data_IF_568841565402
#
_entry.id   IF_568841565402
#
_cell.length_a   1.000
_cell.length_b   1.000
_cell.length_c   1.000
_cell.angle_alpha   90.00
_cell.angle_beta   90.00
_cell.angle_gamma   90.00
#
_symmetry.space_group_name_H-M   'P 1'
#
loop_
_entity.id
_entity.type
_entity.pdbx_description
1 polymer ?
#
# COMPACT_ATOMS: atom_id res chain seq x y z
N UNK A 1 17.77 -7.46 -11.74
CA UNK A 1 17.39 -8.50 -10.72
C UNK A 1 16.18 -8.95 -11.41
N UNK A 2 16.25 -10.60 -10.90
CA UNK A 2 14.86 -11.47 -11.55
C UNK A 2 13.83 -10.76 -10.99
N UNK A 3 12.31 -10.76 -11.63
CA UNK A 3 11.10 -10.11 -11.37
C UNK A 3 10.74 -11.17 -9.67
N UNK A 4 10.50 -10.94 -8.67
CA UNK A 4 9.89 -11.69 -7.05
C UNK A 4 8.33 -11.73 -7.60
N UNK A 5 7.83 -12.94 -7.34
CA UNK A 5 6.50 -12.63 -7.18
C UNK A 5 5.63 -11.57 -8.20
N UNK A 6 4.64 -10.82 -7.26
CA UNK A 6 4.23 -9.85 -7.58
C UNK A 6 4.92 -8.22 -7.83
N UNK A 7 5.91 -8.53 -7.77
CA UNK A 7 7.31 -7.02 -8.30
C UNK A 7 6.60 -6.18 -9.19
N UNK A 8 6.36 -7.25 -10.87
CA UNK A 8 6.26 -6.17 -11.77
C UNK A 8 4.56 -5.28 -11.62
N UNK A 9 4.18 -5.81 -10.79
CA UNK A 9 2.72 -4.54 -10.19
C UNK A 9 2.70 -3.13 -9.78
N UNK A 10 4.38 -3.22 -9.21
CA UNK A 10 4.61 -1.60 -8.92
C UNK A 10 6.08 -1.28 -10.25
N UNK A 11 6.79 -2.02 -10.74
CA UNK A 11 8.25 -1.97 -11.46
C UNK A 11 8.26 -2.41 -12.32
N UNK A 12 7.11 -2.49 -12.87
CA UNK A 12 6.82 -3.21 -14.69
C UNK A 12 7.10 -4.51 -14.78
N UNK A 13 6.93 -4.90 -16.22
CA UNK A 13 6.94 -6.53 -16.04
C UNK A 13 8.94 -6.71 -16.95
N UNK A 14 9.48 -5.46 -16.89
CA UNK A 14 11.20 -5.31 -17.59
C UNK A 14 11.68 -4.45 -16.10
N UNK A 15 11.18 -3.93 -15.28
CA UNK A 15 11.57 -3.10 -14.19
C UNK A 15 11.72 -2.06 -14.42
N UNK A 16 11.38 -1.52 -15.67
CA UNK A 16 10.88 -0.11 -16.79
C UNK A 16 10.20 0.73 -15.16
N UNK A 17 9.82 1.04 -14.17
CA UNK A 17 9.26 1.57 -13.36
C UNK A 17 10.21 1.73 -12.06
N UNK A 18 11.24 0.95 -12.16
CA UNK A 18 12.54 1.03 -10.78
C UNK A 18 13.12 0.18 -10.46
N UNK A 19 13.35 -0.41 -9.40
CA UNK A 19 14.75 -1.28 -8.88
C UNK A 19 14.04 -2.27 -7.27
N UNK A 20 13.76 -3.42 -7.59
CA UNK A 20 13.13 -3.76 -6.47
C UNK A 20 14.72 -4.18 -5.17
N UNK A 21 13.95 -3.25 -4.34
CA UNK A 21 15.02 -3.22 -3.13
C UNK A 21 14.35 -4.25 -1.96
N UNK A 22 15.23 -4.22 -0.58
CA UNK A 22 14.33 -4.88 0.26
C UNK A 22 13.60 -4.03 1.02
N UNK A 23 13.45 -3.05 1.19
CA UNK A 23 12.49 -1.96 1.40
C UNK A 23 11.15 -1.88 0.93
N UNK A 24 11.29 -2.20 -0.48
CA UNK A 24 9.54 -2.56 -1.32
C UNK A 24 9.53 -4.03 -1.06
N UNK A 25 10.11 -4.66 -0.45
CA UNK A 25 9.68 -6.33 -0.10
C UNK A 25 9.48 -5.99 1.60
N UNK A 26 9.95 -5.56 2.32
CA UNK A 26 10.14 -6.00 3.73
C UNK A 26 10.41 -4.52 4.43
N UNK A 27 9.33 -3.30 4.35
CA UNK A 27 9.91 -2.06 4.89
C UNK A 27 9.89 -2.06 6.68
N UNK A 28 10.69 -0.87 7.10
CA UNK A 28 10.89 -0.71 8.15
C UNK A 28 9.60 -0.41 9.10
N UNK A 29 9.03 -0.88 10.39
CA UNK A 29 8.21 -0.30 10.90
C UNK A 29 8.37 1.32 10.93
N UNK A 30 9.28 1.92 11.18
CA UNK A 30 9.09 3.53 10.66
C UNK A 30 9.12 4.07 8.97
N UNK A 31 9.43 3.13 8.14
CA UNK A 31 8.86 3.83 6.67
C UNK A 31 7.18 3.27 6.57
N UNK A 32 6.74 2.21 7.40
CA UNK A 32 5.13 1.62 7.51
C UNK A 32 4.53 3.45 7.78
N UNK A 33 5.11 3.60 9.20
CA UNK A 33 4.18 4.62 9.79
C UNK A 33 4.48 5.92 9.17
N UNK A 34 5.53 6.36 8.60
CA UNK A 34 5.68 7.26 7.90
C UNK A 34 4.72 7.71 6.40
N UNK A 35 5.13 6.65 5.92
CA UNK A 35 3.97 6.64 5.03
C UNK A 35 2.58 6.65 4.90
N UNK A 36 2.11 5.91 5.96
CA UNK A 36 0.90 5.70 6.49
C UNK A 36 0.52 6.95 6.90
N UNK A 37 1.06 8.18 7.65
CA UNK A 37 1.19 9.29 8.01
C UNK A 37 0.84 10.55 6.60
N UNK A 38 1.07 10.32 5.97
CA UNK A 38 1.71 11.24 4.94
C UNK A 38 0.36 11.31 3.93
N UNK A 39 0.29 9.94 3.85
CA UNK A 39 -1.16 9.20 2.83
C UNK A 39 -2.39 10.15 3.40
N UNK A 40 -2.57 9.38 5.05
CA UNK A 40 -4.09 9.96 5.56
C UNK A 40 -3.88 11.53 5.94
N UNK A 41 -2.63 11.91 5.93
CA UNK A 41 -2.91 13.60 5.96
C UNK A 41 -2.75 14.36 4.23
N UNK A 42 -2.65 13.29 3.12
CA UNK A 42 -3.05 13.93 1.70
C UNK A 42 -4.56 13.62 1.33
N UNK A 43 -4.92 12.84 1.90
CA UNK A 43 -6.63 12.22 1.50
C UNK A 43 -7.64 12.87 2.29
N UNK A 44 -6.74 13.15 3.64
CA UNK A 44 -8.05 13.65 4.77
C UNK A 44 -8.39 12.44 5.56
N UNK A 45 -7.47 11.52 5.27
CA UNK A 45 -8.63 9.94 5.80
C UNK A 45 -9.03 10.27 6.84
N UNK A 46 -10.01 9.08 7.79
CA UNK A 46 -10.49 9.47 8.90
C UNK A 46 -10.74 8.03 9.56
N UNK A 47 -10.21 6.66 9.14
CA UNK A 47 -9.62 6.06 9.61
C UNK A 47 -8.42 4.94 8.95
N UNK A 48 -7.76 4.03 9.50
CA UNK A 48 -7.13 2.93 8.38
C UNK A 48 -7.00 1.80 8.97
N UNK A 49 -6.99 1.12 7.97
CA UNK A 49 -8.11 -0.54 8.66
C UNK A 49 -6.44 -1.34 8.34
N UNK A 50 -5.76 -2.45 8.47
CA UNK A 50 -4.95 -2.80 8.15
C UNK A 50 -5.34 -4.45 8.04
N UNK A 51 -4.84 -5.04 7.33
CA UNK A 51 -4.73 -6.60 6.97
C UNK A 51 -3.36 -7.04 7.31
N UNK A 52 -2.63 -8.18 7.96
CA UNK A 52 -1.40 -8.13 8.00
C UNK A 52 -1.40 -9.92 8.55
N UNK A 53 -0.83 -10.20 7.67
CA UNK A 53 -0.31 -12.17 8.01
C UNK A 53 0.14 -12.06 9.07
N UNK A 54 0.96 -11.23 10.23
CA UNK A 54 1.20 -11.24 11.43
C UNK A 54 1.60 -9.99 12.55
N UNK A 55 1.88 -9.62 12.20
CA UNK A 55 1.79 -7.81 13.26
C UNK A 55 1.13 -7.27 11.96
N UNK A 56 -0.31 -6.15 12.99
CA UNK A 56 -0.81 -5.62 12.20
C UNK A 56 -0.59 -3.93 12.95
N UNK A 57 0.44 -3.63 13.96
CA UNK A 57 1.11 -2.18 14.41
C UNK A 57 -0.19 -1.25 14.52
N UNK A 58 -1.60 -2.25 15.00
CA UNK A 58 -2.55 -1.29 15.62
C UNK A 58 -2.19 -0.34 16.62
N UNK A 59 -1.62 -0.07 17.30
CA UNK A 59 -0.81 0.40 18.57
C UNK A 59 -0.42 1.71 18.17
N UNK A 60 0.69 1.23 17.12
CA UNK A 60 1.56 1.96 16.88
C UNK A 60 1.74 2.95 16.12
N UNK A 61 0.22 2.33 14.64
CA UNK A 61 -0.15 3.47 13.77
C UNK A 61 -1.14 4.53 14.73
N UNK A 62 -1.86 3.80 15.14
CA UNK A 62 -3.01 4.99 15.98
C UNK A 62 -2.04 5.80 17.04
N UNK A 63 -1.06 5.60 17.24
CA UNK A 63 -0.33 6.20 18.41
C UNK A 63 0.42 7.32 17.15
N UNK A 64 0.88 6.82 16.33
CA UNK A 64 1.42 8.09 14.90
C UNK A 64 0.26 9.01 14.68
N UNK A 65 -0.59 8.43 14.49
CA UNK A 65 -1.93 9.39 13.73
C UNK A 65 -2.37 9.78 14.72
N UNK A 66 -2.56 10.13 16.10
CA UNK A 66 -3.23 10.57 17.09
C UNK A 66 -3.59 11.70 17.37
N UNK A 67 -2.53 12.57 16.79
CA UNK A 67 -2.62 14.42 16.58
C UNK A 67 -3.79 14.46 15.80
N UNK A 68 -4.14 13.50 14.69
CA UNK A 68 -4.80 13.98 13.15
C UNK A 68 -6.39 13.30 14.29
N UNK A 69 -6.40 12.74 15.12
CA UNK A 69 -7.97 11.81 15.28
C UNK A 69 -8.12 11.21 14.76
N UNK A 70 -7.24 10.46 14.16
CA UNK A 70 -7.31 8.57 13.10
C UNK A 70 -6.73 7.53 14.12
N UNK A 71 -7.72 6.74 14.09
CA UNK A 71 -7.32 5.23 14.39
C UNK A 71 -7.29 4.32 13.32
N UNK A 72 -6.01 3.25 13.78
CA UNK A 72 -6.22 2.02 13.04
C UNK A 72 -7.13 1.05 13.66
N UNK A 73 -7.72 -0.03 12.75
CA UNK A 73 -8.07 -1.40 13.06
C UNK A 73 -7.82 -2.50 11.90
N UNK A 74 -8.31 -3.57 12.45
CA UNK A 74 -8.19 -4.57 11.45
C UNK A 74 -9.63 -5.46 12.00
N UNK A 75 -9.91 -6.58 11.26
CA UNK A 75 -10.91 -7.53 11.53
C UNK A 75 -10.55 -8.22 12.14
N UNK A 76 -11.81 -8.69 13.40
CA UNK A 76 -11.26 -9.58 14.32
C UNK A 76 -10.95 -10.93 14.31
N UNK A 77 -11.32 -11.44 12.85
CA UNK A 77 -11.11 -12.86 12.81
C UNK A 77 -10.62 -12.76 11.96
N UNK A 78 -9.25 -13.78 11.53
CA UNK A 78 -8.48 -14.48 10.49
C UNK A 78 -9.27 -15.13 9.46
N UNK A 79 -9.97 -13.93 8.49
CA UNK A 79 -10.57 -14.12 7.06
C UNK A 79 -9.78 -13.46 5.91
N UNK A 80 -8.96 -13.88 5.20
CA UNK A 80 -8.26 -13.08 4.22
C UNK A 80 -8.89 -12.96 3.02
N UNK A 81 -10.12 -12.97 2.84
CA UNK A 81 -10.98 -12.37 1.67
C UNK A 81 -12.06 -11.75 2.40
N UNK A 82 -12.20 -11.61 3.31
CA UNK A 82 -13.11 -10.31 4.13
C UNK A 82 -11.57 -8.52 4.21
N UNK A 83 -10.78 -9.22 4.46
CA UNK A 83 -9.84 -8.18 4.49
C UNK A 83 -9.29 -7.88 2.98
N UNK A 84 -9.68 -8.59 1.92
CA UNK A 84 -9.36 -8.20 0.22
C UNK A 84 -10.73 -7.51 0.15
N UNK A 85 -11.52 -7.79 0.71
CA UNK A 85 -12.90 -7.17 0.16
C UNK A 85 -12.62 -5.49 0.60
N UNK A 86 -12.30 -5.35 1.90
CA UNK A 86 -12.19 -4.55 3.14
C UNK A 86 -11.45 -3.44 2.01
N UNK A 87 -10.12 -3.91 1.67
CA UNK A 87 -8.71 -3.42 1.01
C UNK A 87 -9.10 -2.84 -0.55
N UNK A 88 -10.04 -4.05 -0.65
CA UNK A 88 -10.21 -3.26 -2.15
C UNK A 88 -11.29 -2.17 -2.84
N UNK A 89 -12.04 -1.91 -1.67
CA UNK A 89 -13.10 -0.94 -1.10
C UNK A 89 -12.75 0.25 -0.43
N UNK A 90 -11.17 0.73 0.20
CA UNK A 90 -10.75 1.71 0.65
C UNK A 90 -10.70 2.84 -0.42
N UNK A 91 -10.50 4.10 0.45
CA UNK A 91 -10.54 5.41 -0.27
C UNK A 91 -8.54 5.50 -1.10
N UNK A 92 -8.12 4.82 -0.22
CA UNK A 92 -6.86 4.50 -1.21
C UNK A 92 -6.32 3.55 -0.33
N UNK A 93 -5.18 2.94 -1.39
CA UNK A 93 -4.07 1.70 -0.95
C UNK A 93 -3.08 1.34 -0.86
N UNK A 94 -2.67 1.28 0.40
CA UNK A 94 -1.08 0.90 0.20
C UNK A 94 -0.73 -0.31 0.41
N UNK A 95 -0.24 -1.10 -0.30
CA UNK A 95 0.22 -2.41 -0.63
C UNK A 95 1.72 -2.90 -0.04
N UNK A 96 2.33 -4.24 -0.32
CA UNK A 96 3.55 -4.27 -0.50
C UNK A 96 3.30 -5.00 -1.86
N UNK A 97 4.98 -4.45 -2.88
CA UNK A 97 4.87 -4.86 -4.22
C UNK A 97 4.89 -6.25 -4.47
N UNK A 98 5.86 -6.88 -3.10
CA UNK A 98 6.16 -8.74 -3.80
C UNK A 98 4.69 -9.49 -3.71
N UNK A 99 3.89 -8.86 -2.79
CA UNK A 99 2.74 -9.97 -2.02
C UNK A 99 1.95 -10.02 -3.56
N UNK A 100 1.84 -11.11 -3.81
CA UNK A 100 0.44 -11.74 -4.47
C UNK A 100 -1.05 -11.52 -3.95
N UNK A 101 -0.97 -11.29 -2.91
CA UNK A 101 -2.29 -10.88 -1.95
C UNK A 101 -2.84 -9.55 -2.14
N UNK A 102 -1.53 -8.78 -1.76
CA UNK A 102 -1.68 -6.95 -2.42
C UNK A 102 -1.81 -7.38 -3.92
N UNK A 103 -1.49 -7.73 -4.84
CA UNK A 103 -1.87 -8.09 -6.47
C UNK A 103 -2.86 -8.00 -6.43
N UNK A 104 -3.92 -8.90 -5.89
CA UNK A 104 -5.69 -9.03 -5.86
C UNK A 104 -6.18 -7.44 -6.04
N UNK A 105 -5.56 -7.35 -4.83
CA UNK A 105 -6.11 -5.66 -4.17
C UNK A 105 -6.08 -4.75 -5.57
N UNK A 106 -4.33 -4.58 -5.98
CA UNK A 106 -4.43 -3.89 -7.15
C UNK A 106 -4.99 -4.10 -8.08
N UNK A 107 -5.34 -4.95 -8.75
CA UNK A 107 -5.77 -5.47 -10.16
C UNK A 107 -7.56 -5.04 -9.75
N UNK A 108 -8.01 -5.63 -8.68
CA UNK A 108 -9.38 -5.56 -8.26
C UNK A 108 -9.92 -4.10 -8.51
N UNK A 109 -9.10 -3.08 -8.09
CA UNK A 109 -9.12 -1.52 -8.31
C UNK A 109 -8.97 -0.88 -9.22
N UNK A 110 -8.05 -1.30 -10.39
CA UNK A 110 -7.36 -0.57 -11.17
C UNK A 110 -9.03 -1.42 -12.38
N UNK A 111 -9.03 -2.50 -12.61
CA UNK A 111 -9.73 -3.22 -14.01
C UNK A 111 -11.33 -3.25 -13.45
N UNK A 112 -11.65 -3.24 -11.76
CA UNK A 112 -13.20 -2.83 -11.59
C UNK A 112 -13.75 -2.22 -11.79
N UNK A 113 -15.59 -2.20 -11.59
CA UNK A 113 -16.03 -1.41 -12.35
C UNK A 113 -16.24 -0.04 -11.46
N UNK A 114 -15.70 -0.02 -10.32
CA UNK A 114 -15.87 1.07 -9.47
C UNK A 114 -14.98 1.57 -10.14
N UNK A 115 -15.17 3.63 -10.90
CA UNK A 115 -14.24 4.34 -11.29
C UNK A 115 -13.77 5.27 -10.30
N UNK A 116 -14.18 5.08 -9.55
CA UNK A 116 -14.01 6.32 -8.15
C UNK A 116 -13.12 5.95 -7.02
N UNK A 117 -12.69 4.48 -6.99
CA UNK A 117 -11.79 4.64 -6.46
C UNK A 117 -10.28 4.75 -7.09
N UNK A 118 -9.54 5.10 -5.65
CA UNK A 118 -8.29 6.39 -6.33
C UNK A 118 -6.80 5.10 -5.78
N UNK A 119 -6.34 5.91 -6.46
CA UNK A 119 -4.91 5.09 -6.49
C UNK A 119 -4.31 4.40 -5.32
N UNK A 120 -3.36 3.01 -6.22
CA UNK A 120 -2.70 2.50 -5.25
C UNK A 120 -1.15 3.33 -5.17
N UNK A 121 -0.86 2.87 -3.57
CA UNK A 121 0.78 3.12 -4.03
C UNK A 121 1.03 2.00 -3.17
N UNK A 122 2.64 1.69 -3.01
CA UNK A 122 3.07 0.02 -2.51
C UNK A 122 4.63 0.81 -1.86
N UNK A 123 4.71 0.04 -0.50
CA UNK A 123 5.71 0.88 0.20
C UNK A 123 7.38 0.54 0.01
N UNK A 124 7.87 1.87 0.39
CA UNK A 124 9.27 2.08 -0.50
C UNK A 124 9.43 1.90 -1.60
N UNK A 125 8.12 2.29 -2.71
CA UNK A 125 8.39 2.26 -3.81
C UNK A 125 8.49 3.92 -3.90
N UNK A 126 9.48 4.31 -4.84
CA UNK A 126 9.38 5.70 -5.24
C UNK A 126 9.17 5.54 -7.03
N UNK A 127 8.71 6.19 -7.53
CA UNK A 127 8.42 6.49 -9.66
C UNK A 127 9.95 7.15 -9.14
N UNK A 128 10.68 6.27 -10.80
CA UNK A 128 11.74 7.07 -11.37
C UNK A 128 11.29 8.29 -11.63
N UNK A 129 11.76 9.58 -11.36
CA UNK A 129 10.90 10.77 -12.00
C UNK A 129 11.72 10.48 -13.04
N UNK A 130 10.92 10.96 -14.54
CA UNK A 130 11.14 11.16 -15.73
C UNK A 130 12.33 12.41 -15.85
N UNK A 131 13.08 12.48 -15.64
CA UNK A 131 14.15 14.05 -16.31
C UNK A 131 13.36 14.10 -17.26
N UNK A 132 12.59 15.74 -17.36
CA UNK A 132 12.27 16.56 -18.20
C UNK A 132 13.35 16.92 -18.95
N UNK A 133 13.41 16.03 -19.99
CA UNK A 133 14.83 16.18 -21.39
C UNK A 133 13.52 17.72 -22.11
N UNK A 134 14.33 18.73 -21.47
CA UNK A 134 13.99 20.13 -22.59
C UNK A 134 14.22 19.78 -23.62
N UNK A 135 13.42 19.85 -24.89
CA UNK A 135 13.77 19.63 -26.10
C UNK A 135 14.10 20.89 -26.93
#
# INVERSE_FOLDING_TARGET
MPQLFASPQCLGYHNELGILTPQICDPSPELILQEIEDVVGAIGGKSVFVASDRDHMITDITDKLIKRGVKAFKYDSDEPYTDLAILTLSDHFIGNCVSTFTSFVSRAREFGSRKDLKDNSFFGYEPIEKRKIEL
#
